data_IF_975178483128
#
_entry.id   IF_975178483128
#
_cell.length_a   1.000
_cell.length_b   1.000
_cell.length_c   1.000
_cell.angle_alpha   90.00
_cell.angle_beta   90.00
_cell.angle_gamma   90.00
#
_symmetry.space_group_name_H-M   'P 1'
#
loop_
_entity.id
_entity.type
_entity.pdbx_description
1 polymer ?
#
# COMPACT_ATOMS: atom_id res chain seq x y z
N UNK A 1 15.28 -19.12 -3.44
CA UNK A 1 14.50 -18.25 -3.08
C UNK A 1 12.83 -18.79 -2.52
N UNK A 2 12.56 -17.96 -1.84
CA UNK A 2 11.16 -18.38 -0.89
C UNK A 2 9.87 -18.42 -1.93
N UNK A 3 9.79 -19.14 -2.00
CA UNK A 3 8.95 -19.11 -3.22
C UNK A 3 7.57 -20.17 -2.73
N UNK A 4 6.03 -19.59 -2.49
CA UNK A 4 5.16 -20.42 -2.28
C UNK A 4 4.93 -21.24 -2.99
N UNK A 5 4.88 -22.50 -2.28
CA UNK A 5 4.27 -23.65 -3.79
C UNK A 5 3.14 -23.88 -3.70
N UNK A 6 2.07 -23.34 -3.10
CA UNK A 6 0.74 -23.13 -3.32
C UNK A 6 0.36 -21.80 -4.43
N UNK A 7 1.05 -20.94 -4.73
CA UNK A 7 0.99 -20.08 -5.34
C UNK A 7 0.11 -20.37 -6.94
N UNK A 8 -0.37 -19.06 -7.50
CA UNK A 8 -1.36 -19.51 -8.50
C UNK A 8 -1.41 -18.37 -9.17
N UNK A 9 -0.49 -18.37 -10.11
CA UNK A 9 -0.17 -17.05 -11.44
C UNK A 9 -0.93 -16.33 -12.38
N UNK A 10 -2.12 -16.87 -12.13
CA UNK A 10 -3.42 -16.50 -13.11
C UNK A 10 -4.19 -14.94 -12.39
N UNK A 11 -3.94 -14.63 -11.24
CA UNK A 11 -4.10 -13.69 -10.75
C UNK A 11 -3.06 -12.12 -11.19
N UNK A 12 -1.68 -12.53 -10.91
CA UNK A 12 -0.54 -12.21 -10.71
C UNK A 12 -0.61 -11.74 -12.73
N UNK A 13 -0.70 -12.56 -13.25
CA UNK A 13 -0.47 -12.64 -15.35
C UNK A 13 -1.71 -11.75 -15.47
N UNK A 14 -3.18 -11.75 -14.74
CA UNK A 14 -4.02 -10.77 -14.97
C UNK A 14 -3.79 -9.33 -14.68
N UNK A 15 -3.64 -9.03 -13.54
CA UNK A 15 -2.94 -7.70 -12.84
C UNK A 15 -2.22 -7.27 -13.66
N UNK A 16 -0.73 -8.12 -14.29
CA UNK A 16 0.42 -7.36 -14.52
C UNK A 16 -0.17 -6.96 -16.01
N UNK A 17 -0.95 -8.05 -16.84
CA UNK A 17 -1.44 -7.59 -18.67
C UNK A 17 -1.94 -6.72 -18.45
N UNK A 18 -3.40 -6.35 -16.90
CA UNK A 18 -4.23 -5.26 -17.59
C UNK A 18 -3.10 -3.95 -16.87
N UNK A 19 -2.34 -3.91 -15.67
CA UNK A 19 -1.51 -2.81 -15.43
C UNK A 19 -0.39 -2.65 -16.94
N UNK A 20 -0.15 -3.52 -18.12
CA UNK A 20 0.40 -2.82 -19.07
C UNK A 20 -1.01 -2.47 -20.19
N UNK A 21 -1.59 -3.18 -20.59
CA UNK A 21 -3.13 -2.63 -21.32
C UNK A 21 -4.24 -1.94 -21.23
N UNK A 22 -4.30 -1.49 -20.07
CA UNK A 22 -5.53 -0.79 -19.46
C UNK A 22 -4.90 0.85 -20.26
N UNK A 23 -5.81 1.56 -20.76
CA UNK A 23 -5.82 2.85 -21.72
C UNK A 23 -5.75 3.90 -20.11
N UNK A 24 -6.82 3.83 -19.49
CA UNK A 24 -7.47 4.79 -18.54
C UNK A 24 -6.12 4.60 -17.11
N UNK A 25 -5.77 5.32 -16.78
CA UNK A 25 -4.35 5.32 -16.20
C UNK A 25 -4.92 5.48 -14.64
N UNK A 26 -5.81 5.64 -14.01
CA UNK A 26 -6.22 5.19 -12.71
C UNK A 26 -6.10 3.73 -12.68
N UNK A 27 -7.16 2.94 -13.51
CA UNK A 27 -6.98 1.43 -13.71
C UNK A 27 -5.79 0.89 -13.53
N UNK A 28 -4.81 1.20 -14.77
CA UNK A 28 -3.79 1.03 -14.82
C UNK A 28 -2.78 0.77 -13.35
N UNK A 29 -2.91 2.21 -12.95
CA UNK A 29 -1.92 2.31 -11.51
C UNK A 29 -2.84 1.11 -10.05
N UNK A 30 -3.65 1.43 -10.42
CA UNK A 30 -4.26 -0.03 -9.41
C UNK A 30 -4.38 -1.21 -9.81
N UNK A 31 -4.24 -1.81 -10.89
CA UNK A 31 -3.76 -3.22 -11.82
C UNK A 31 -2.21 -3.48 -11.09
N UNK A 32 -1.10 -2.24 -11.56
CA UNK A 32 -0.02 -2.21 -10.81
C UNK A 32 0.13 -2.72 -9.32
N UNK A 33 -0.35 -2.05 -8.70
CA UNK A 33 -0.54 -2.08 -7.17
C UNK A 33 -1.00 -3.30 -6.74
N UNK A 34 -2.05 -4.11 -7.73
CA UNK A 34 -2.49 -5.53 -7.12
C UNK A 34 -1.74 -6.90 -7.52
N UNK A 35 -1.04 -6.13 -8.43
CA UNK A 35 0.33 -7.14 -8.91
C UNK A 35 1.51 -7.36 -8.23
N UNK A 36 1.61 -5.92 -7.27
CA UNK A 36 2.39 -6.53 -6.19
C UNK A 36 2.29 -7.61 -5.19
N UNK A 37 0.68 -7.10 -4.62
CA UNK A 37 0.46 -7.78 -3.96
C UNK A 37 0.09 -9.19 -4.02
N UNK A 38 -0.01 -9.78 -5.29
CA UNK A 38 0.37 -11.06 -5.89
C UNK A 38 1.63 -11.83 -5.83
N UNK A 39 2.58 -10.82 -6.05
CA UNK A 39 3.98 -11.18 -6.17
C UNK A 39 4.37 -11.35 -4.86
N UNK A 40 3.90 -10.88 -3.57
CA UNK A 40 4.03 -10.97 -2.02
C UNK A 40 3.74 -11.99 -1.87
N UNK A 41 2.48 -12.29 -2.55
CA UNK A 41 1.82 -13.99 -1.98
C UNK A 41 2.71 -14.75 -2.67
N UNK A 42 3.19 -14.90 -3.92
CA UNK A 42 4.45 -15.65 -4.63
C UNK A 42 5.71 -15.53 -3.66
N UNK A 43 6.24 -14.31 -3.27
CA UNK A 43 7.32 -14.73 -2.41
C UNK A 43 7.20 -14.76 -1.03
N UNK A 44 6.00 -15.75 -0.28
CA UNK A 44 5.66 -16.14 0.91
C UNK A 44 6.28 -14.79 1.88
N UNK A 45 5.90 -14.01 1.51
CA UNK A 45 6.54 -12.56 2.74
C UNK A 45 5.58 -12.36 3.74
N UNK A 46 4.49 -13.27 3.52
CA UNK A 46 3.72 -13.47 4.90
C UNK A 46 4.08 -14.35 5.45
N UNK A 47 4.89 -15.57 5.96
CA UNK A 47 5.65 -16.32 6.64
C UNK A 47 6.91 -15.84 7.49
N UNK A 48 7.48 -15.29 6.75
CA UNK A 48 8.26 -13.64 7.61
C UNK A 48 8.16 -12.46 8.01
N UNK A 49 7.30 -11.80 7.72
CA UNK A 49 6.53 -10.60 8.11
C UNK A 49 5.03 -10.97 8.91
N UNK A 50 4.88 -10.16 10.17
CA UNK A 50 3.80 -10.06 10.76
C UNK A 50 2.94 -9.22 10.03
N UNK A 51 2.76 -8.53 9.09
CA UNK A 51 2.02 -7.77 8.48
C UNK A 51 1.26 -8.04 8.03
N UNK A 52 0.10 -7.73 8.40
CA UNK A 52 -1.49 -7.57 8.02
C UNK A 52 -2.46 -6.54 8.03
N UNK A 53 -3.47 -6.46 7.29
CA UNK A 53 -4.48 -5.23 7.85
C UNK A 53 -4.61 -5.39 9.09
N UNK A 54 -4.43 -4.10 10.05
CA UNK A 54 -4.99 -4.03 10.90
C UNK A 54 -3.47 -4.11 11.73
N UNK A 55 -2.46 -3.90 11.32
CA UNK A 55 -0.94 -4.07 11.14
C UNK A 55 -0.51 -2.40 11.02
N UNK A 56 -0.18 -1.49 11.50
CA UNK A 56 -0.49 -0.03 11.49
C UNK A 56 1.33 1.07 11.60
N UNK A 57 1.77 0.12 11.93
CA UNK A 57 3.63 0.34 11.72
C UNK A 57 4.16 1.22 10.35
N UNK A 58 3.47 1.01 9.56
CA UNK A 58 3.63 1.16 8.14
C UNK A 58 3.06 3.04 8.48
N UNK A 59 1.79 3.04 8.84
CA UNK A 59 1.29 4.37 9.06
C UNK A 59 1.98 5.37 10.11
N UNK A 60 3.30 5.13 10.42
CA UNK A 60 4.06 5.59 11.58
C UNK A 60 5.74 6.11 10.80
N UNK A 61 5.32 6.07 9.32
CA UNK A 61 6.62 5.88 8.78
C UNK A 61 6.02 7.47 7.23
N UNK A 62 6.55 8.62 7.13
CA UNK A 62 6.85 9.19 5.65
C UNK A 62 7.53 8.42 4.72
N UNK A 63 5.85 8.33 3.28
CA UNK A 63 6.04 8.04 2.50
C UNK A 63 5.81 8.82 1.28
N UNK A 64 6.58 8.65 0.65
CA UNK A 64 6.51 9.18 -0.84
C UNK A 64 5.42 8.93 -1.95
N UNK A 65 4.66 9.42 -2.95
CA UNK A 65 3.55 8.99 -3.51
C UNK A 65 3.76 9.25 -4.80
N UNK A 66 3.51 8.95 -6.01
CA UNK A 66 3.82 9.52 -7.34
C UNK A 66 2.73 9.75 -7.30
N UNK A 67 2.59 10.92 -8.99
CA UNK A 67 0.95 12.05 -8.81
C UNK A 67 -0.35 10.78 -9.22
N UNK A 68 0.11 9.79 -10.09
CA UNK A 68 -0.74 8.62 -10.32
C UNK A 68 -1.28 7.75 -9.06
N UNK A 69 -0.79 7.56 -8.20
CA UNK A 69 -1.01 7.09 -6.86
C UNK A 69 -2.04 8.33 -6.13
N UNK A 70 -1.21 9.20 -6.00
CA UNK A 70 -1.95 10.39 -5.51
C UNK A 70 -3.22 10.82 -5.85
N UNK A 71 -3.95 10.45 -7.26
CA UNK A 71 -4.44 10.88 -7.76
C UNK A 71 -5.82 9.69 -7.76
N UNK A 72 -5.36 8.28 -7.70
CA UNK A 72 -6.10 6.79 -7.41
C UNK A 72 -6.41 7.20 -5.73
N UNK A 73 -5.92 7.37 -5.32
CA UNK A 73 -6.27 7.64 -3.68
C UNK A 73 -7.17 8.93 -3.15
N UNK A 74 -7.12 10.04 -4.26
CA UNK A 74 -7.62 11.04 -4.22
C UNK A 74 -9.68 10.43 -5.00
N UNK A 75 -9.75 9.95 -5.73
CA UNK A 75 -10.15 9.00 -6.02
C UNK A 75 -11.44 8.19 -5.33
N UNK A 76 -10.33 7.59 -4.94
CA UNK A 76 -10.89 6.56 -3.79
C UNK A 76 -11.57 7.35 -2.53
N UNK A 77 -11.12 8.60 -1.74
CA UNK A 77 -11.48 9.45 -0.77
C UNK A 77 -12.03 10.41 -1.37
N UNK A 78 -12.26 10.92 -2.35
CA UNK A 78 -13.15 11.97 -2.78
C UNK A 78 -12.30 12.86 -2.10
N UNK A 79 -11.11 12.93 -1.77
CA UNK A 79 -9.91 14.36 -1.42
C UNK A 79 -9.95 14.54 -2.58
N UNK A 80 -9.17 15.71 -2.10
CA UNK A 80 -8.27 17.09 -3.51
C UNK A 80 -6.83 17.04 -3.05
N UNK A 81 -6.43 16.78 -4.11
CA UNK A 81 -4.94 16.83 -4.00
C UNK A 81 -4.15 18.12 -3.77
N UNK A 82 -4.02 18.42 -3.00
CA UNK A 82 -3.14 19.90 -2.87
C UNK A 82 -2.02 19.75 -3.98
N UNK A 83 -1.47 21.12 -4.02
CA UNK A 83 -0.63 21.68 -5.38
C UNK A 83 0.76 21.17 -4.91
N UNK A 84 1.55 20.38 -5.87
CA UNK A 84 2.53 19.20 -4.90
C UNK A 84 3.92 20.41 -4.97
N UNK A 85 3.40 21.98 -5.83
CA UNK A 85 4.53 22.86 -5.98
C UNK A 85 4.79 24.16 -4.45
N UNK A 86 6.11 24.12 -4.11
CA UNK A 86 7.04 22.98 -4.08
C UNK A 86 6.46 21.76 -3.24
N UNK A 87 7.28 20.80 -3.48
CA UNK A 87 6.80 19.24 -2.97
C UNK A 87 7.44 19.24 -1.42
N UNK A 88 6.74 19.98 -0.38
CA UNK A 88 7.43 19.64 0.89
C UNK A 88 7.43 18.18 1.89
N UNK A 89 8.68 17.63 1.83
CA UNK A 89 8.82 16.93 2.98
C UNK A 89 8.60 17.17 4.49
N UNK A 90 7.19 15.70 4.37
CA UNK A 90 6.45 15.88 5.60
C UNK A 90 7.89 15.73 6.69
N UNK A 91 8.24 16.53 7.54
CA UNK A 91 9.00 16.40 8.87
C UNK A 91 8.85 15.96 10.04
N UNK A 92 7.09 15.75 10.64
CA UNK A 92 6.59 15.41 11.44
C UNK A 92 7.44 14.21 12.46
N UNK A 93 8.03 14.39 13.09
CA UNK A 93 8.20 13.21 14.08
C UNK A 93 7.33 13.03 14.86
N UNK A 94 6.58 12.00 14.32
CA UNK A 94 5.72 11.36 15.48
C UNK A 94 3.89 11.85 15.31
N UNK A 95 3.98 12.61 13.79
CA UNK A 95 2.05 12.42 13.43
C UNK A 95 1.79 10.67 12.62
N UNK A 96 0.89 10.54 12.93
CA UNK A 96 0.29 9.29 12.24
C UNK A 96 0.18 9.65 10.99
N UNK A 97 -0.33 8.34 9.82
CA UNK A 97 -0.57 8.90 8.31
C UNK A 97 -1.85 9.50 8.34
N UNK A 98 -2.28 10.40 7.84
CA UNK A 98 -3.57 10.71 7.54
C UNK A 98 -5.06 9.64 7.24
N UNK A 99 -4.75 8.75 6.64
CA UNK A 99 -5.45 7.75 6.47
C UNK A 99 -5.73 6.66 7.52
N UNK A 100 -4.76 6.67 8.70
CA UNK A 100 -5.13 5.81 9.79
C UNK A 100 -6.18 6.18 10.52
N UNK A 101 -7.09 4.95 10.46
CA UNK A 101 -8.39 5.24 11.86
C UNK A 101 -7.00 4.11 12.99
N UNK A 102 -7.13 5.52 14.08
CA UNK A 102 -5.97 5.31 14.90
C UNK A 102 -7.10 4.25 15.73
N UNK A 103 -8.28 4.13 15.94
CA UNK A 103 -8.98 3.54 16.75
C UNK A 103 -8.75 1.59 16.51
N UNK A 104 -9.04 1.58 15.48
CA UNK A 104 -9.26 -0.17 14.54
C UNK A 104 -7.63 -0.19 14.24
N UNK A 105 -6.73 0.82 14.05
CA UNK A 105 -5.29 0.46 13.89
C UNK A 105 -5.82 -0.10 12.14
N UNK A 106 -6.34 0.47 11.56
CA UNK A 106 -6.37 -0.14 9.92
C UNK A 106 -6.18 1.23 9.13
N UNK A 107 -5.74 0.82 8.49
CA UNK A 107 -5.89 2.00 6.91
C UNK A 107 -6.73 1.74 5.95
N UNK A 108 -7.63 3.28 6.39
CA UNK A 108 -8.86 3.85 5.26
C UNK A 108 -8.78 3.45 4.10
N UNK A 109 -7.76 3.43 3.22
CA UNK A 109 -7.22 3.28 1.74
C UNK A 109 -6.66 2.07 1.61
N UNK A 110 -6.80 1.30 2.52
CA UNK A 110 -5.73 -0.40 2.07
C UNK A 110 -5.75 -1.00 0.67
N UNK A 111 -7.18 -0.72 0.14
CA UNK A 111 -7.32 -1.21 -1.50
C UNK A 111 -6.57 -0.42 -2.14
N UNK A 112 -6.53 0.64 -2.70
CA UNK A 112 -5.50 1.44 -2.92
C UNK A 112 -3.85 2.19 -2.06
N UNK A 113 -3.36 1.50 -1.12
CA UNK A 113 -2.18 1.98 -0.96
C UNK A 113 -1.26 2.27 -1.73
N UNK A 114 -0.28 2.75 -1.30
CA UNK A 114 0.66 3.42 -2.46
C UNK A 114 1.73 2.23 -2.54
N UNK A 115 2.84 2.28 -3.42
CA UNK A 115 3.80 1.07 -3.74
C UNK A 115 4.72 1.11 -2.32
N UNK A 116 5.11 1.99 -2.20
CA UNK A 116 5.99 2.28 -0.84
C UNK A 116 5.24 1.67 0.59
N UNK A 117 3.77 1.71 0.55
CA UNK A 117 3.06 1.14 1.47
C UNK A 117 3.05 -0.40 1.64
N UNK A 118 2.99 -0.93 -0.02
CA UNK A 118 2.84 -2.06 0.20
C UNK A 118 4.32 -3.14 0.00
N UNK A 119 5.15 -2.50 -0.50
CA UNK A 119 6.94 -3.04 -0.64
C UNK A 119 6.83 -3.26 1.22
N UNK A 120 6.42 -2.21 2.05
CA UNK A 120 6.96 -2.15 3.31
C UNK A 120 6.20 -2.98 4.42
N UNK A 121 7.08 -3.88 4.91
CA UNK A 121 6.59 -5.44 6.27
C UNK A 121 6.89 -5.30 7.62
N UNK A 122 6.26 -4.97 8.38
CA UNK A 122 6.93 -5.00 9.47
C UNK A 122 7.12 -6.65 10.08
N UNK A 123 8.07 -6.51 10.88
CA UNK A 123 8.50 -7.96 11.28
C UNK A 123 8.03 -8.11 12.73
N UNK A 124 7.76 -6.92 13.10
CA UNK A 124 7.22 -7.28 14.66
C UNK A 124 5.74 -6.92 14.83
N UNK A 125 4.91 -7.65 16.13
CA UNK A 125 3.75 -8.31 16.52
C UNK A 125 3.05 -6.90 15.95
N UNK A 126 1.80 -6.98 15.59
CA UNK A 126 0.63 -5.96 15.82
C UNK A 126 0.20 -5.70 16.75
N UNK A 127 0.14 -6.66 17.95
CA UNK A 127 -0.21 -5.78 19.46
C UNK A 127 0.74 -4.66 19.95
N UNK A 128 2.37 -4.75 19.41
CA UNK A 128 2.72 -3.11 19.50
C UNK A 128 1.71 -2.20 19.56
N UNK A 129 0.88 -2.10 18.44
CA UNK A 129 0.17 -1.30 17.58
C UNK A 129 -1.07 -1.09 18.39
N UNK A 130 -1.14 -2.00 19.48
CA UNK A 130 -2.84 -1.70 20.01
C UNK A 130 -2.97 -0.51 21.33
N UNK A 131 -1.63 0.17 21.16
CA UNK A 131 -1.36 1.42 21.92
C UNK A 131 -0.79 2.06 21.50
N UNK A 132 -1.59 3.00 20.13
CA UNK A 132 -1.26 4.13 19.10
C UNK A 132 -1.38 5.39 20.17
#
# INVERSE_FOLDING_TARGET
MPVNEQFKPEKLKYYLLKGLTESDLLARTYYLLKAVDEITDEMNVNKFAVCQSGCAYCCKIPVDVTLMEAELIAYETGKVINNPNPIKRISYKNSYCPFLDVDNAKCTIYSVRPLACRCFYSLEHYKYCKKC
#
